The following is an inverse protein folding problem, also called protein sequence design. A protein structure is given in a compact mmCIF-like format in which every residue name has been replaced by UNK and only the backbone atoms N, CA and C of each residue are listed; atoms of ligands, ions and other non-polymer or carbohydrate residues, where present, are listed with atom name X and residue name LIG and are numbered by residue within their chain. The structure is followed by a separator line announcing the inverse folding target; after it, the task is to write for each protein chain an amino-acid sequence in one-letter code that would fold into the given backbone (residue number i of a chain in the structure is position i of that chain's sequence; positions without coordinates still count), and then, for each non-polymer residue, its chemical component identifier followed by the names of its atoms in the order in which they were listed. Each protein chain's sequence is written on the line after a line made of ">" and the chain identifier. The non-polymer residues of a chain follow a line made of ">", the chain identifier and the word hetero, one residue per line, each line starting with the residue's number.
data_IF_139026661110
#
_entry.id   IF_139026661110
#
_cell.length_a   1.000
_cell.length_b   1.000
_cell.length_c   1.000
_cell.angle_alpha   90.00
_cell.angle_beta   90.00
_cell.angle_gamma   90.00
#
_symmetry.space_group_name_H-M   'P 1'
#
loop_
_entity.id
_entity.type
_entity.pdbx_description
1 polymer ?
#
# COMPACT_ATOMS: atom_id res chain seq x y z
N UNK A 1 72.52 -6.15 -53.28
CA UNK A 1 72.44 -6.82 -51.74
C UNK A 1 72.01 -5.79 -50.53
N UNK A 2 70.56 -6.24 -50.08
CA UNK A 2 70.21 -6.76 -49.17
C UNK A 2 70.36 -5.91 -47.47
N UNK A 3 69.65 -5.23 -47.05
CA UNK A 3 68.53 -5.68 -45.84
C UNK A 3 69.29 -4.82 -44.58
N UNK A 4 68.31 -3.68 -44.07
CA UNK A 4 67.44 -3.60 -43.34
C UNK A 4 67.50 -3.61 -42.44
N UNK A 5 66.71 -2.71 -41.37
CA UNK A 5 66.44 -2.98 -40.00
C UNK A 5 67.11 -2.19 -38.89
N UNK A 6 67.09 -1.54 -38.05
CA UNK A 6 65.59 -1.33 -37.09
C UNK A 6 65.67 0.26 -36.40
N UNK A 7 64.28 0.82 -37.10
CA UNK A 7 64.10 2.51 -35.83
C UNK A 7 63.29 2.23 -35.20
N UNK A 8 63.29 2.00 -34.06
CA UNK A 8 62.62 1.67 -32.99
C UNK A 8 61.89 3.03 -32.95
N UNK A 9 60.68 3.34 -33.64
CA UNK A 9 59.97 4.63 -33.25
C UNK A 9 59.17 4.04 -32.27
N UNK A 10 59.61 4.50 -30.97
CA UNK A 10 58.32 3.93 -29.97
C UNK A 10 57.98 5.73 -30.23
N UNK A 11 56.81 5.10 -30.76
CA UNK A 11 55.60 6.67 -30.32
C UNK A 11 55.20 6.11 -28.72
N UNK A 12 55.16 7.33 -28.14
CA UNK A 12 54.89 7.74 -27.01
C UNK A 12 52.97 7.60 -27.59
N UNK A 13 52.22 7.05 -27.19
CA UNK A 13 50.91 6.63 -27.56
C UNK A 13 50.50 8.10 -25.92
N UNK A 14 50.80 9.64 -25.94
CA UNK A 14 50.16 10.23 -25.53
C UNK A 14 49.24 10.90 -25.88
N UNK A 15 48.14 10.10 -26.38
CA UNK A 15 46.32 10.67 -26.57
C UNK A 15 46.29 10.75 -25.10
N UNK A 16 45.97 11.65 -24.63
CA UNK A 16 45.13 12.58 -23.99
C UNK A 16 44.57 11.63 -22.97
N UNK A 17 44.25 11.65 -21.97
CA UNK A 17 43.07 11.48 -20.91
C UNK A 17 42.65 12.38 -21.07
N UNK A 18 42.14 13.01 -22.01
CA UNK A 18 41.44 14.24 -22.19
C UNK A 18 40.05 13.77 -23.17
N UNK A 19 39.76 12.22 -23.89
CA UNK A 19 38.58 12.17 -23.64
C UNK A 19 37.46 11.62 -22.61
N UNK A 20 36.56 12.93 -22.49
CA UNK A 20 35.55 12.57 -21.81
C UNK A 20 35.25 13.08 -20.19
N UNK A 21 35.81 14.56 -20.10
CA UNK A 21 34.93 14.39 -18.63
C UNK A 21 33.70 14.13 -18.80
N UNK A 22 32.93 13.59 -17.86
CA UNK A 22 31.36 13.76 -17.75
C UNK A 22 30.69 15.09 -17.58
N UNK A 23 29.76 15.67 -18.60
CA UNK A 23 29.39 17.23 -18.03
C UNK A 23 28.21 16.53 -17.49
N UNK A 24 27.89 17.11 -15.99
CA UNK A 24 26.36 16.84 -15.39
C UNK A 24 25.63 18.23 -15.84
N UNK A 25 24.50 17.82 -16.41
CA UNK A 25 23.31 19.01 -15.98
C UNK A 25 22.36 18.78 -14.96
N UNK A 26 22.29 20.11 -14.51
CA UNK A 26 20.79 19.70 -13.46
C UNK A 26 19.88 20.41 -14.09
N UNK A 27 18.71 19.84 -13.43
CA UNK A 27 17.34 19.43 -14.10
C UNK A 27 16.69 19.76 -12.72
N UNK A 28 15.75 20.62 -12.42
CA UNK A 28 14.67 21.27 -11.68
C UNK A 28 12.73 20.41 -12.41
N UNK A 29 12.59 19.60 -11.66
CA UNK A 29 11.26 18.94 -12.53
C UNK A 29 10.10 19.51 -11.25
N UNK A 30 9.43 19.91 -11.95
CA UNK A 30 7.98 20.32 -11.10
C UNK A 30 6.56 19.66 -11.86
N UNK A 31 5.74 19.79 -10.92
CA UNK A 31 4.60 19.44 -11.63
C UNK A 31 3.46 18.80 -10.25
N UNK A 32 2.32 18.28 -11.08
CA UNK A 32 0.84 17.33 -9.88
C UNK A 32 0.78 16.66 -10.50
N UNK A 33 0.58 15.12 -9.63
CA UNK A 33 -0.01 14.03 -9.98
C UNK A 33 -1.62 14.09 -9.56
N UNK A 34 -2.35 13.75 -9.75
CA UNK A 34 -3.36 13.22 -9.55
C UNK A 34 -4.09 11.75 -10.45
N UNK A 35 -5.40 11.34 -9.46
CA UNK A 35 -5.90 9.86 -10.05
C UNK A 35 -7.10 10.63 -10.34
N UNK A 36 -7.74 10.34 -11.39
CA UNK A 36 -9.42 10.77 -11.81
C UNK A 36 -9.33 11.95 -11.23
N UNK A 37 -8.33 13.21 -11.14
CA UNK A 37 -8.77 14.43 -10.89
C UNK A 37 -8.49 14.49 -9.11
N UNK A 38 -8.00 13.32 -8.45
CA UNK A 38 -8.09 13.75 -6.63
C UNK A 38 -6.38 13.76 -6.69
N UNK A 39 -5.92 14.47 -5.73
CA UNK A 39 -4.83 14.61 -5.98
C UNK A 39 -3.99 13.38 -5.17
N UNK A 40 -2.60 12.66 -5.93
CA UNK A 40 -1.88 11.62 -5.71
C UNK A 40 -0.90 12.34 -4.25
N UNK A 41 -1.34 12.30 -3.41
CA UNK A 41 -0.22 12.98 -2.00
C UNK A 41 0.44 11.87 -1.26
N UNK A 42 1.24 12.47 -0.91
CA UNK A 42 2.17 11.63 -0.04
C UNK A 42 3.14 10.19 -0.89
N UNK A 43 3.00 10.33 -2.14
CA UNK A 43 3.16 9.11 -3.06
C UNK A 43 4.69 9.46 -3.42
N UNK A 44 5.78 8.35 -3.72
CA UNK A 44 7.20 8.73 -4.16
C UNK A 44 7.39 8.87 -5.96
N UNK A 45 7.30 9.98 -6.01
CA UNK A 45 8.05 10.99 -7.19
C UNK A 45 9.18 10.81 -7.46
N UNK A 46 9.88 9.85 -8.84
CA UNK A 46 11.35 10.26 -9.11
C UNK A 46 11.92 11.04 -10.44
N UNK A 47 12.61 12.01 -10.21
CA UNK A 47 13.39 12.13 -11.28
C UNK A 47 14.05 11.37 -12.18
N UNK A 48 13.72 10.94 -13.11
CA UNK A 48 14.72 9.93 -14.06
C UNK A 48 15.12 10.25 -15.04
N UNK A 49 16.19 10.19 -15.81
CA UNK A 49 16.97 10.05 -16.85
C UNK A 49 16.94 8.83 -17.72
N UNK A 50 15.98 9.14 -19.50
CA UNK A 50 15.45 7.82 -20.09
C UNK A 50 17.00 7.59 -21.02
N UNK A 51 17.80 6.93 -20.18
CA UNK A 51 18.57 6.26 -21.21
C UNK A 51 18.69 5.35 -22.08
N UNK A 52 19.40 5.26 -23.15
CA UNK A 52 19.10 3.54 -23.96
C UNK A 52 19.63 2.40 -23.18
N UNK A 53 20.11 2.18 -22.05
CA UNK A 53 20.57 1.47 -22.23
C UNK A 53 19.90 1.59 -19.90
N UNK A 54 20.11 2.29 -19.40
CA UNK A 54 19.56 2.10 -17.99
C UNK A 54 19.03 3.69 -17.57
N UNK A 55 17.67 3.85 -17.54
CA UNK A 55 17.07 4.67 -16.32
C UNK A 55 17.71 5.17 -15.31
N UNK A 56 18.33 6.00 -15.22
CA UNK A 56 18.83 6.76 -13.90
C UNK A 56 18.28 7.43 -13.23
N UNK A 57 18.16 7.50 -11.93
CA UNK A 57 17.16 8.02 -11.01
C UNK A 57 18.11 9.23 -10.39
N UNK A 58 18.18 10.30 -10.75
CA UNK A 58 18.81 11.84 -10.38
C UNK A 58 18.35 11.99 -9.10
N UNK A 59 16.88 11.50 -8.86
CA UNK A 59 16.48 12.16 -7.40
C UNK A 59 15.78 11.73 -6.96
N UNK A 60 14.85 11.71 -5.76
CA UNK A 60 13.35 10.98 -5.47
C UNK A 60 13.07 12.22 -4.59
N UNK A 61 11.75 12.16 -4.12
CA UNK A 61 10.83 12.98 -3.10
C UNK A 61 9.60 12.23 -3.30
N UNK A 62 8.23 13.34 -2.34
CA UNK A 62 7.18 11.98 -2.47
C UNK A 62 6.23 13.66 -2.65
N UNK A 63 5.22 13.14 -3.17
CA UNK A 63 4.48 14.75 -3.52
C UNK A 63 3.74 15.45 -2.16
N UNK A 64 3.42 16.67 -2.18
CA UNK A 64 2.85 17.35 -0.71
C UNK A 64 1.61 17.17 -0.95
N UNK A 65 0.56 17.62 -0.17
CA UNK A 65 -0.90 17.28 0.29
C UNK A 65 -1.64 17.75 -0.98
N UNK A 66 -1.27 18.86 -1.97
CA UNK A 66 -1.75 19.34 -2.94
C UNK A 66 -1.29 18.31 -4.31
N UNK A 67 -0.51 16.57 -4.09
CA UNK A 67 -0.26 16.05 -4.71
C UNK A 67 1.19 16.97 -5.57
N UNK A 68 1.29 17.75 -5.70
CA UNK A 68 2.70 18.97 -6.47
C UNK A 68 3.94 18.01 -6.04
N UNK A 69 4.84 18.11 -6.73
CA UNK A 69 6.12 18.22 -6.18
C UNK A 69 7.13 19.10 -6.97
N UNK A 70 8.26 18.81 -6.40
CA UNK A 70 9.72 19.69 -7.08
C UNK A 70 10.89 18.74 -6.92
N UNK A 71 11.70 18.53 -7.60
CA UNK A 71 12.89 17.73 -7.45
C UNK A 71 13.95 18.33 -8.45
N UNK A 72 14.86 18.75 -7.60
CA UNK A 72 16.20 18.97 -8.70
C UNK A 72 17.59 17.65 -8.35
N UNK A 73 17.80 17.13 -9.74
CA UNK A 73 19.17 16.34 -9.75
C UNK A 73 20.29 16.45 -10.92
N UNK A 74 21.12 15.82 -10.94
CA UNK A 74 22.10 15.98 -11.60
C UNK A 74 21.92 14.30 -12.65
N UNK A 75 21.92 14.81 -14.04
CA UNK A 75 21.72 13.46 -14.51
C UNK A 75 23.05 13.81 -15.80
N UNK A 76 23.12 12.70 -16.94
CA UNK A 76 24.38 12.94 -18.17
C UNK A 76 23.57 11.80 -19.31
N UNK A 77 23.99 12.21 -20.09
CA UNK A 77 23.77 11.23 -21.18
C UNK A 77 25.05 10.83 -21.71
N UNK A 78 24.94 9.20 -21.89
CA UNK A 78 26.31 8.66 -22.39
C UNK A 78 26.39 9.42 -23.96
N UNK A 79 25.38 9.41 -25.16
CA UNK A 79 25.30 9.10 -25.95
C UNK A 79 24.58 10.92 -26.67
N UNK A 80 23.76 11.24 -25.80
CA UNK A 80 23.74 12.92 -26.07
C UNK A 80 23.99 13.94 -25.33
N UNK A 81 23.68 15.16 -25.08
CA UNK A 81 24.06 16.27 -24.80
C UNK A 81 23.94 17.11 -23.88
N UNK A 82 22.68 16.51 -23.03
CA UNK A 82 21.90 16.87 -21.63
C UNK A 82 20.74 15.76 -21.43
N UNK A 83 20.60 15.32 -19.91
CA UNK A 83 19.35 14.16 -19.93
C UNK A 83 18.06 14.53 -20.68
N UNK A 84 17.42 13.76 -20.37
CA UNK A 84 16.17 13.37 -21.26
C UNK A 84 14.62 13.19 -20.18
N UNK A 85 14.76 14.32 -19.13
CA UNK A 85 14.23 14.00 -17.50
C UNK A 85 12.65 14.01 -17.95
N UNK A 86 11.97 13.01 -17.23
CA UNK A 86 10.47 12.79 -17.02
C UNK A 86 10.39 12.56 -15.24
N UNK A 87 9.24 12.90 -14.72
CA UNK A 87 8.73 12.61 -13.65
C UNK A 87 8.18 11.17 -13.38
N UNK A 88 8.66 10.00 -12.63
CA UNK A 88 7.89 8.48 -12.29
C UNK A 88 7.37 9.10 -11.22
N UNK A 89 6.11 8.47 -10.98
CA UNK A 89 5.38 8.25 -10.09
C UNK A 89 5.50 6.48 -9.52
N UNK A 90 5.76 6.62 -8.12
CA UNK A 90 5.65 4.90 -7.64
C UNK A 90 4.59 4.90 -6.55
N UNK A 91 3.59 3.98 -6.41
CA UNK A 91 3.07 3.86 -5.80
C UNK A 91 3.32 3.49 -4.06
N UNK A 92 3.98 4.31 -3.70
CA UNK A 92 4.50 3.80 -2.42
C UNK A 92 3.71 5.35 -1.48
N UNK A 93 2.81 4.45 -0.84
CA UNK A 93 2.97 5.93 0.74
C UNK A 93 3.99 5.54 1.39
N UNK A 94 4.70 7.09 1.86
CA UNK A 94 5.80 6.68 2.91
C UNK A 94 6.63 5.69 3.55
N UNK A 95 6.39 4.72 2.39
CA UNK A 95 6.82 3.44 2.53
C UNK A 95 6.18 2.87 3.44
N UNK A 96 4.91 3.37 4.21
CA UNK A 96 4.03 2.08 4.89
C UNK A 96 2.86 1.28 4.07
N UNK A 97 2.79 1.64 2.45
CA UNK A 97 2.11 0.78 1.69
C UNK A 97 2.81 0.90 0.31
N UNK A 98 2.67 -0.02 -0.80
CA UNK A 98 3.55 -0.62 -2.20
C UNK A 98 2.33 -1.04 -2.70
N UNK A 99 1.72 -0.20 -3.89
CA UNK A 99 0.46 -0.95 -4.80
C UNK A 99 1.58 -1.66 -6.16
N UNK A 100 1.89 -2.71 -5.81
CA UNK A 100 2.64 -3.69 -7.16
C UNK A 100 1.81 -4.73 -8.57
N UNK A 101 2.25 -5.24 -9.28
CA UNK A 101 1.13 -5.85 -9.87
C UNK A 101 1.43 -7.79 -9.76
N UNK A 102 0.80 -8.22 -10.08
CA UNK A 102 0.59 -9.61 -10.23
C UNK A 102 1.94 -10.24 -10.43
N UNK A 103 2.96 -9.99 -10.70
CA UNK A 103 4.41 -10.39 -10.52
C UNK A 103 5.69 -9.75 -9.26
N UNK A 104 4.27 -8.58 -8.54
CA UNK A 104 5.46 -8.49 -7.51
C UNK A 104 5.90 -6.84 -7.79
N UNK A 105 5.83 -6.52 -8.64
CA UNK A 105 6.84 -5.31 -9.41
C UNK A 105 6.19 -4.25 -8.98
N UNK A 106 6.87 -3.05 -8.50
CA UNK A 106 6.40 -1.69 -8.08
C UNK A 106 5.55 -1.32 -9.53
N UNK A 107 3.93 -0.77 -9.52
CA UNK A 107 4.03 -0.10 -10.42
C UNK A 107 3.87 1.29 -10.04
N UNK A 108 3.60 2.36 -11.57
CA UNK A 108 4.44 3.50 -11.67
C UNK A 108 3.49 3.97 -13.04
N UNK A 109 3.96 5.29 -13.34
CA UNK A 109 3.14 6.01 -13.95
C UNK A 109 4.29 7.24 -14.33
N UNK A 110 4.03 7.81 -15.43
CA UNK A 110 5.35 8.73 -15.97
C UNK A 110 4.41 10.13 -16.57
N UNK A 111 5.49 11.50 -16.52
CA UNK A 111 4.78 12.42 -16.93
C UNK A 111 5.39 12.95 -18.68
N UNK A 112 4.76 13.63 -18.86
CA UNK A 112 5.72 13.87 -20.41
C UNK A 112 7.22 13.30 -20.62
N UNK A 113 8.12 13.27 -21.40
CA UNK A 113 9.53 13.46 -21.43
C UNK A 113 10.00 14.84 -22.22
N UNK A 114 10.98 15.15 -21.68
CA UNK A 114 11.54 16.36 -22.62
C UNK A 114 12.88 15.93 -22.90
N UNK A 115 13.00 15.82 -23.90
CA UNK A 115 14.25 15.54 -24.70
C UNK A 115 15.36 16.65 -24.52
N UNK A 116 16.85 16.15 -24.29
CA UNK A 116 17.95 16.45 -24.46
C UNK A 116 18.03 18.24 -23.73
N UNK A 117 17.44 17.90 -22.51
CA UNK A 117 17.29 19.26 -21.32
C UNK A 117 17.36 19.43 -20.11
N UNK A 118 17.88 20.81 -19.71
CA UNK A 118 18.28 21.29 -18.77
C UNK A 118 17.84 22.41 -18.30
N UNK A 119 18.30 22.89 -16.65
CA UNK A 119 16.76 23.67 -15.89
C UNK A 119 15.70 23.42 -15.65
N UNK A 120 14.53 24.17 -15.45
CA UNK A 120 13.46 24.18 -14.73
C UNK A 120 12.48 23.58 -16.00
N UNK A 121 11.73 22.54 -15.45
CA UNK A 121 10.78 21.54 -16.68
C UNK A 121 9.70 21.58 -15.70
N UNK A 122 8.41 22.24 -15.68
CA UNK A 122 7.58 22.26 -15.23
C UNK A 122 6.61 20.90 -16.33
N UNK A 123 6.07 19.87 -15.94
CA UNK A 123 5.44 19.00 -16.51
C UNK A 123 4.00 19.47 -16.40
N UNK A 124 3.35 20.32 -15.86
CA UNK A 124 1.92 20.64 -15.70
C UNK A 124 0.91 19.55 -14.62
N UNK A 125 0.04 19.33 -14.79
CA UNK A 125 -0.83 17.89 -14.04
C UNK A 125 -1.12 16.62 -14.75
N UNK A 126 -0.59 16.20 -14.67
CA UNK A 126 -0.73 14.99 -14.99
C UNK A 126 -1.72 13.99 -14.46
N UNK A 127 -2.72 13.60 -14.97
CA UNK A 127 -4.16 12.78 -14.46
C UNK A 127 -3.77 11.36 -14.85
N UNK A 128 -4.10 10.25 -14.19
CA UNK A 128 -3.86 9.02 -14.15
C UNK A 128 -5.25 8.60 -14.16
N UNK A 129 -5.58 7.63 -14.99
CA UNK A 129 -6.76 7.02 -14.77
C UNK A 129 -6.99 5.36 -14.61
N UNK A 130 -6.16 4.97 -13.57
CA UNK A 130 -6.39 3.22 -13.45
C UNK A 130 -6.12 3.00 -12.08
N UNK A 131 -6.48 1.08 -12.35
CA UNK A 131 -6.73 0.73 -10.89
C UNK A 131 -5.83 1.10 -9.98
N UNK A 132 -4.40 1.16 -10.38
CA UNK A 132 -3.61 1.23 -9.34
C UNK A 132 -3.29 2.52 -8.28
N UNK A 133 -3.71 3.36 -9.48
CA UNK A 133 -3.99 4.56 -8.84
C UNK A 133 -4.76 5.00 -7.59
N UNK A 134 -6.15 4.34 -8.45
CA UNK A 134 -7.46 4.20 -7.50
C UNK A 134 -6.93 3.15 -6.23
N UNK A 135 -6.46 2.01 -5.96
CA UNK A 135 -6.02 1.20 -4.94
C UNK A 135 -5.03 2.17 -3.77
N UNK A 136 -3.97 2.42 -4.66
CA UNK A 136 -2.97 3.83 -4.00
C UNK A 136 -4.27 5.24 -3.13
N UNK A 137 -5.11 5.31 -3.79
CA UNK A 137 -5.69 6.63 -2.78
C UNK A 137 -6.84 5.59 -1.74
N UNK A 138 -7.38 4.72 -2.49
CA UNK A 138 -8.22 3.61 -1.16
C UNK A 138 -7.38 3.63 -0.05
N UNK A 139 -6.49 2.42 -0.30
CA UNK A 139 -5.62 2.21 1.29
C UNK A 139 -5.24 3.07 1.54
N UNK A 140 -4.44 4.15 1.49
CA UNK A 140 -3.41 5.41 1.78
C UNK A 140 -4.61 6.15 2.63
N UNK A 141 -6.17 6.49 2.28
CA UNK A 141 -7.10 7.18 3.33
C UNK A 141 -7.42 5.57 3.86
N UNK A 142 -7.72 4.64 4.10
CA UNK A 142 -8.04 3.55 5.16
C UNK A 142 -6.85 3.44 5.99
N UNK A 143 -5.31 3.66 5.63
CA UNK A 143 -4.52 3.81 6.49
C UNK A 143 -4.49 4.77 7.13
N UNK A 144 -5.04 5.56 6.90
CA UNK A 144 -4.67 7.36 7.67
C UNK A 144 -6.15 7.17 8.86
N UNK A 145 -7.23 6.49 8.35
CA UNK A 145 -8.53 6.00 9.45
C UNK A 145 -8.10 5.12 10.54
N UNK A 146 -7.35 3.73 9.87
CA UNK A 146 -6.78 3.28 11.20
C UNK A 146 -5.72 3.68 11.73
N UNK A 147 -4.72 4.45 11.63
CA UNK A 147 -4.01 5.27 12.44
C UNK A 147 -4.74 6.22 13.39
N UNK A 148 -5.45 7.02 12.60
CA UNK A 148 -6.75 7.88 13.35
C UNK A 148 -7.22 7.00 14.95
N UNK A 149 -7.86 6.25 14.33
CA UNK A 149 -8.89 5.55 15.18
C UNK A 149 -8.22 4.21 16.39
N UNK A 150 -7.20 3.43 15.71
CA UNK A 150 -6.24 2.58 16.75
C UNK A 150 -6.05 3.48 17.70
N UNK A 151 -5.37 4.84 17.83
CA UNK A 151 -4.43 6.15 18.36
C UNK A 151 -2.78 5.43 18.12
N UNK A 152 -2.44 4.54 16.96
CA UNK A 152 -1.27 3.89 16.76
C UNK A 152 -0.71 5.07 15.94
N UNK A 153 0.90 5.10 16.05
CA UNK A 153 1.06 6.13 15.11
C UNK A 153 2.15 5.35 13.82
N UNK A 154 1.44 3.84 13.62
CA UNK A 154 2.36 2.95 12.60
C UNK A 154 1.22 1.85 12.55
N UNK A 155 1.35 1.09 11.55
CA UNK A 155 0.56 -0.30 11.14
C UNK A 155 1.49 -1.17 11.67
N UNK A 156 0.78 -2.34 12.16
CA UNK A 156 1.83 -3.44 12.88
C UNK A 156 2.62 -4.19 12.43
N UNK A 157 2.99 -3.83 10.93
CA UNK A 157 4.07 -4.52 10.21
C UNK A 157 5.18 -3.05 9.35
N UNK A 158 6.17 -3.29 9.03
CA UNK A 158 7.15 -2.15 7.91
C UNK A 158 5.71 -1.59 6.98
N UNK A 159 5.07 -2.45 6.11
CA UNK A 159 4.63 -2.00 4.84
C UNK A 159 3.67 -3.05 4.22
N UNK A 160 2.21 -2.25 3.97
CA UNK A 160 1.16 -2.97 3.12
C UNK A 160 1.65 -3.47 1.91
N UNK A 161 1.50 -4.47 1.43
CA UNK A 161 1.20 -4.86 0.09
C UNK A 161 0.52 -4.77 -0.78
N UNK A 162 -0.02 -4.35 -1.54
CA UNK A 162 -1.63 -4.27 -2.23
C UNK A 162 -0.74 -4.87 -3.79
N UNK A 163 -1.42 -5.81 -4.05
CA UNK A 163 -1.64 -6.75 -5.26
C UNK A 163 -2.81 -6.57 -6.08
N UNK A 164 -2.62 -5.52 -7.30
CA UNK A 164 -3.77 -5.41 -8.12
C UNK A 164 -3.62 -6.55 -9.16
N UNK A 165 -4.59 -6.78 -9.88
CA UNK A 165 -4.53 -7.93 -10.89
C UNK A 165 -3.89 -9.18 -10.53
N UNK A 166 -4.20 -9.72 -9.31
CA UNK A 166 -3.95 -11.03 -8.88
C UNK A 166 -4.74 -11.98 -9.40
N UNK A 167 -3.96 -13.03 -9.83
CA UNK A 167 -4.32 -14.71 -10.62
C UNK A 167 -5.25 -15.44 -9.30
N UNK A 168 -5.28 -15.46 -8.38
CA UNK A 168 -5.74 -16.31 -7.37
C UNK A 168 -6.41 -15.44 -6.48
N UNK A 169 -7.67 -15.24 -6.77
CA UNK A 169 -8.38 -14.46 -5.73
C UNK A 169 -9.81 -15.11 -5.43
N UNK A 170 -9.97 -15.72 -6.07
CA UNK A 170 -11.60 -16.70 -6.54
C UNK A 170 -12.83 -15.59 -6.81
N UNK A 171 -12.62 -14.59 -7.46
CA UNK A 171 -13.17 -13.47 -7.37
C UNK A 171 -12.95 -12.75 -6.58
N UNK A 172 -12.81 -12.35 -5.33
CA UNK A 172 -13.26 -11.18 -4.24
C UNK A 172 -11.33 -10.92 -3.80
N UNK A 173 -11.42 -9.53 -3.38
CA UNK A 173 -10.11 -9.73 -2.36
C UNK A 173 -9.73 -10.07 -1.73
N UNK A 174 -8.36 -10.26 -0.78
CA UNK A 174 -7.95 -11.49 -0.08
C UNK A 174 -6.84 -11.12 0.66
N UNK A 175 -7.19 -11.05 2.14
CA UNK A 175 -6.17 -10.06 2.97
C UNK A 175 -5.11 -11.28 3.76
N UNK A 176 -4.02 -11.47 3.84
CA UNK A 176 -3.40 -11.65 4.46
C UNK A 176 -2.60 -10.82 5.56
N UNK A 177 -1.70 -11.87 6.32
CA UNK A 177 -1.19 -10.35 7.48
C UNK A 177 -0.41 -8.89 6.86
N UNK A 178 0.16 -9.21 6.08
CA UNK A 178 0.30 -7.85 5.09
C UNK A 178 0.13 -7.41 3.82
N UNK A 179 -0.29 -8.07 3.57
CA UNK A 179 -1.22 -7.96 1.55
C UNK A 179 -2.42 -8.22 1.36
N UNK A 180 -2.71 -7.51 0.53
CA UNK A 180 -3.78 -7.56 0.02
C UNK A 180 -4.05 -7.59 -1.45
N UNK A 181 -4.69 -8.87 -2.11
CA UNK A 181 -4.68 -9.40 -3.58
C UNK A 181 -6.26 -8.82 -4.17
N UNK A 182 -6.48 -8.05 -4.95
CA UNK A 182 -7.20 -7.62 -5.79
C UNK A 182 -7.31 -8.12 -7.34
N UNK A 183 -8.58 -8.68 -7.67
CA UNK A 183 -9.25 -9.06 -8.34
C UNK A 183 -8.58 -8.86 -9.25
N UNK A 184 -8.33 -9.23 -10.30
CA UNK A 184 -8.28 -8.07 -11.65
C UNK A 184 -9.27 -7.36 -12.19
N UNK A 185 -9.12 -6.29 -12.57
CA UNK A 185 -10.53 -5.49 -12.98
C UNK A 185 -11.93 -5.37 -11.94
N UNK A 186 -11.26 -5.48 -10.27
CA UNK A 186 -11.63 -5.54 -9.42
C UNK A 186 -11.82 -3.84 -9.52
N UNK A 187 -13.63 -3.18 -9.13
CA UNK A 187 -13.79 -1.83 -8.59
C UNK A 187 -13.31 -1.83 -7.45
N UNK A 188 -12.55 -1.51 -6.85
CA UNK A 188 -12.24 -1.48 -5.49
C UNK A 188 -12.34 0.43 -5.26
N UNK A 189 -13.29 0.30 -3.78
CA UNK A 189 -13.91 1.52 -3.40
C UNK A 189 -13.04 1.71 -2.25
N UNK A 190 -13.37 2.48 -0.79
CA UNK A 190 -12.76 2.90 -0.08
C UNK A 190 -13.03 1.99 1.20
N UNK A 191 -14.61 1.74 1.01
CA UNK A 191 -15.05 0.93 2.36
C UNK A 191 -14.51 -1.14 2.03
N UNK A 192 -14.31 -1.33 1.22
CA UNK A 192 -13.63 -2.29 0.78
C UNK A 192 -11.96 -2.34 0.73
N UNK A 193 -11.30 -1.37 0.60
CA UNK A 193 -10.08 -1.05 1.53
C UNK A 193 -9.74 -0.94 3.05
N UNK A 194 -10.65 -0.29 3.58
CA UNK A 194 -10.92 -0.39 5.01
C UNK A 194 -10.86 -1.67 5.50
N UNK A 195 -11.98 -2.78 4.87
CA UNK A 195 -12.04 -3.73 4.92
C UNK A 195 -11.01 -5.06 5.24
N UNK A 196 -10.44 -4.92 4.15
CA UNK A 196 -8.79 -5.68 3.64
C UNK A 196 -8.02 -5.32 4.76
N UNK A 197 -7.81 -3.85 5.04
CA UNK A 197 -6.73 -3.54 5.63
C UNK A 197 -7.28 -4.17 7.26
N UNK A 198 -8.76 -4.33 7.57
CA UNK A 198 -9.26 -4.69 8.98
C UNK A 198 -8.31 -5.95 9.19
N UNK A 199 -8.73 -6.72 8.40
CA UNK A 199 -8.03 -8.27 8.24
C UNK A 199 -6.47 -8.00 8.32
N UNK A 200 -5.68 -7.35 7.67
CA UNK A 200 -4.29 -7.58 7.39
C UNK A 200 -3.90 -7.38 8.79
N UNK A 201 -4.93 -5.69 9.37
CA UNK A 201 -4.21 -5.48 11.04
C UNK A 201 -4.57 -6.63 11.52
N UNK A 202 -5.29 -7.33 12.06
CA UNK A 202 -5.69 -8.58 13.07
C UNK A 202 -4.77 -9.13 12.70
N UNK A 203 -5.20 -10.20 11.64
CA UNK A 203 -4.39 -11.08 11.48
C UNK A 203 -2.66 -11.14 11.81
N UNK A 204 -1.86 -9.58 11.81
CA UNK A 204 -0.69 -9.62 12.18
C UNK A 204 -1.02 -9.68 13.85
N UNK A 205 -1.85 -8.90 13.94
CA UNK A 205 -1.73 -8.51 15.77
C UNK A 205 -2.16 -10.49 16.47
N UNK A 206 -2.78 -10.76 15.48
CA UNK A 206 -3.07 -12.04 16.41
C UNK A 206 -1.98 -13.04 16.67
N UNK A 207 -1.34 -13.02 15.50
CA UNK A 207 -0.05 -13.85 15.87
C UNK A 207 0.69 -14.60 14.67
N UNK A 208 1.52 -15.61 14.74
CA UNK A 208 2.90 -15.11 13.45
C UNK A 208 1.88 -16.38 12.39
N UNK A 209 2.73 -15.75 11.41
CA UNK A 209 2.39 -16.81 9.76
C UNK A 209 1.70 -17.94 9.95
N UNK A 210 2.19 -19.00 10.59
CA UNK A 210 1.61 -20.29 11.17
C UNK A 210 0.57 -20.71 11.78
N UNK A 211 0.45 -19.29 12.74
CA UNK A 211 -1.27 -19.11 13.47
C UNK A 211 -2.03 -19.01 12.27
N UNK A 212 -1.76 -17.72 11.39
CA UNK A 212 -2.74 -17.16 10.67
C UNK A 212 -3.21 -18.72 9.77
N UNK A 213 -2.48 -19.36 9.23
CA UNK A 213 -2.53 -20.64 8.35
C UNK A 213 -3.54 -21.48 9.03
N UNK A 214 -3.19 -21.62 10.38
CA UNK A 214 -3.90 -22.35 11.23
C UNK A 214 -5.33 -22.30 11.28
N UNK A 215 -5.56 -20.79 10.99
CA UNK A 215 -6.58 -20.12 11.47
C UNK A 215 -7.63 -20.16 10.04
N UNK A 216 -7.15 -20.01 8.87
CA UNK A 216 -7.61 -19.86 7.33
C UNK A 216 -7.81 -21.09 7.36
N UNK A 217 -7.21 -22.69 7.92
CA UNK A 217 -7.65 -24.05 7.65
C UNK A 217 -9.06 -24.47 8.71
N UNK A 218 -8.99 -24.15 9.92
CA UNK A 218 -9.28 -24.22 11.51
C UNK A 218 -11.02 -23.49 10.93
N UNK A 219 -11.18 -22.04 10.58
CA UNK A 219 -12.22 -21.50 9.94
C UNK A 219 -12.74 -21.40 8.70
N UNK A 220 -12.01 -21.91 7.99
CA UNK A 220 -12.37 -21.74 6.34
C UNK A 220 -12.26 -20.09 5.88
N UNK A 221 -11.63 -19.37 6.31
CA UNK A 221 -11.90 -17.81 5.68
C UNK A 221 -11.39 -18.07 4.44
N UNK A 222 -11.03 -19.17 3.71
CA UNK A 222 -11.01 -18.97 1.48
C UNK A 222 -12.03 -19.65 1.31
N UNK A 223 -13.37 -18.57 1.65
CA UNK A 223 -14.83 -18.76 1.28
C UNK A 223 -15.22 -17.09 0.71
N UNK A 224 -16.59 -17.14 0.00
CA UNK A 224 -17.22 -16.19 -0.11
C UNK A 224 -17.89 -15.08 1.10
N UNK A 225 -18.21 -13.90 1.59
CA UNK A 225 -18.99 -13.55 2.73
C UNK A 225 -20.06 -12.83 2.45
N UNK A 226 -20.92 -12.72 3.41
CA UNK A 226 -22.24 -11.83 3.05
C UNK A 226 -22.23 -11.60 4.89
N UNK A 227 -23.12 -10.44 4.64
CA UNK A 227 -23.57 -10.54 6.54
C UNK A 227 -24.96 -10.99 6.80
N UNK A 228 -25.60 -12.13 6.08
CA UNK A 228 -26.46 -12.75 6.15
C UNK A 228 -25.77 -14.30 6.08
N UNK A 229 -24.65 -14.77 5.87
CA UNK A 229 -23.94 -15.92 5.74
C UNK A 229 -23.95 -16.35 7.13
N UNK A 230 -24.36 -17.78 7.27
CA UNK A 230 -24.12 -18.62 8.39
C UNK A 230 -22.67 -19.51 8.42
N UNK A 231 -21.56 -19.03 9.45
CA UNK A 231 -20.59 -19.71 9.26
C UNK A 231 -20.10 -20.43 10.78
N UNK A 232 -19.32 -19.93 10.62
CA UNK A 232 -18.48 -20.61 12.24
C UNK A 232 -18.17 -19.27 13.37
N UNK A 233 -18.04 -19.37 14.55
CA UNK A 233 -17.54 -18.29 15.14
C UNK A 233 -16.29 -17.49 14.99
N UNK A 234 -15.22 -18.16 14.52
CA UNK A 234 -14.13 -18.08 13.86
C UNK A 234 -14.19 -17.03 12.89
N UNK A 235 -15.12 -18.00 11.58
CA UNK A 235 -15.35 -17.27 10.00
C UNK A 235 -15.50 -15.32 10.89
N UNK A 236 -17.09 -15.78 11.44
CA UNK A 236 -18.00 -14.68 11.92
C UNK A 236 -17.54 -13.63 12.47
N UNK A 237 -16.31 -13.93 12.76
CA UNK A 237 -15.32 -13.20 13.61
C UNK A 237 -15.05 -12.44 13.09
N UNK A 238 -13.79 -13.75 11.96
CA UNK A 238 -12.93 -12.43 11.33
C UNK A 238 -13.20 -11.25 10.44
N UNK A 239 -14.56 -11.81 9.58
CA UNK A 239 -15.32 -10.89 8.68
C UNK A 239 -16.33 -9.84 9.16
N UNK A 240 -16.54 -10.15 10.36
CA UNK A 240 -17.53 -9.08 11.30
C UNK A 240 -16.44 -8.38 11.88
N UNK A 241 -15.68 -8.17 12.07
CA UNK A 241 -14.32 -7.39 13.10
C UNK A 241 -13.61 -6.26 11.69
N UNK A 242 -13.77 -6.85 10.24
CA UNK A 242 -13.78 -6.37 9.11
C UNK A 242 -14.76 -5.51 8.71
N UNK A 243 -15.93 -6.24 8.43
CA UNK A 243 -16.99 -5.18 8.52
C UNK A 243 -17.69 -4.30 9.97
N UNK A 244 -17.26 -4.18 10.74
CA UNK A 244 -17.08 -2.91 12.31
C UNK A 244 -16.32 -1.90 11.33
N UNK A 245 -14.68 -1.96 11.03
CA UNK A 245 -14.10 -1.32 10.81
C UNK A 245 -14.35 -0.83 9.65
N UNK A 246 -15.07 -1.31 8.70
CA UNK A 246 -15.58 -0.41 7.46
C UNK A 246 -17.01 0.40 7.83
N UNK A 247 -17.36 0.01 9.15
CA UNK A 247 -18.51 0.97 9.77
C UNK A 247 -20.00 0.67 9.28
N UNK A 248 -19.73 -0.95 8.77
CA UNK A 248 -21.32 -1.80 8.15
C UNK A 248 -21.67 -2.34 9.53
N UNK A 249 -22.37 -1.51 10.58
CA UNK A 249 -23.30 -1.69 11.59
C UNK A 249 -24.29 -2.66 11.09
N UNK A 250 -25.27 -1.95 10.50
CA UNK A 250 -26.51 -2.19 10.08
C UNK A 250 -27.05 -3.77 9.43
N UNK A 251 -26.03 -4.32 9.32
CA UNK A 251 -26.57 -6.09 8.74
C UNK A 251 -26.52 -7.05 9.46
N UNK A 252 -28.02 -6.77 9.69
CA UNK A 252 -28.35 -7.98 11.98
C UNK A 252 -29.29 -9.28 10.60
N UNK A 253 -29.07 -10.03 11.08
CA UNK A 253 -29.75 -11.38 10.67
C UNK A 253 -30.97 -11.27 11.36
N UNK A 254 -32.55 -11.94 11.51
CA UNK A 254 -33.75 -12.16 12.27
C UNK A 254 -33.01 -12.60 13.42
N UNK A 255 -33.40 -11.85 14.46
CA UNK A 255 -32.87 -12.56 15.60
C UNK A 255 -31.47 -11.91 16.51
N UNK A 256 -30.87 -11.73 15.82
CA UNK A 256 -29.38 -10.60 16.01
C UNK A 256 -28.59 -10.98 17.18
N UNK A 257 -28.72 -11.90 17.71
CA UNK A 257 -27.75 -12.82 18.72
C UNK A 257 -26.96 -13.82 18.63
N UNK A 258 -26.79 -14.93 17.10
CA UNK A 258 -26.22 -15.75 16.75
C UNK A 258 -25.17 -15.46 15.84
N UNK A 259 -23.96 -15.52 16.85
CA UNK A 259 -22.45 -14.90 16.25
C UNK A 259 -21.65 -15.83 15.57
N UNK A 260 -22.42 -16.17 14.63
CA UNK A 260 -21.70 -17.18 13.47
C UNK A 260 -22.28 -16.72 12.22
N UNK A 261 -22.91 -15.51 12.37
CA UNK A 261 -23.13 -14.17 11.47
C UNK A 261 -22.40 -13.50 11.62
N UNK A 262 -21.84 -13.11 10.59
CA UNK A 262 -20.77 -11.67 10.48
C UNK A 262 -21.31 -10.21 10.68
N UNK A 263 -22.30 -10.33 10.02
CA UNK A 263 -23.49 -9.03 10.57
C UNK A 263 -23.85 -8.78 11.82
N UNK A 264 -24.22 -9.94 12.70
CA UNK A 264 -24.52 -9.64 13.84
C UNK A 264 -22.77 -9.78 14.95
N UNK A 265 -21.90 -9.94 14.73
CA UNK A 265 -20.73 -9.74 15.09
C UNK A 265 -20.38 -8.37 14.98
N UNK A 266 -20.20 -7.77 14.15
CA UNK A 266 -20.28 -6.26 13.09
C UNK A 266 -21.26 -5.61 13.98
N UNK A 267 -22.41 -5.80 14.06
CA UNK A 267 -23.55 -5.04 14.86
C UNK A 267 -22.93 -4.93 16.43
N UNK A 268 -22.68 -6.31 17.00
CA UNK A 268 -22.38 -6.09 18.65
C UNK A 268 -21.10 -5.20 18.54
N UNK A 269 -20.08 -5.43 17.91
CA UNK A 269 -18.24 -4.75 17.70
C UNK A 269 -19.03 -3.32 17.66
N UNK A 270 -19.73 -2.99 16.95
CA UNK A 270 -19.96 -1.52 16.97
C UNK A 270 -20.28 -1.03 17.80
N UNK A 271 -21.82 -1.69 18.60
CA UNK A 271 -22.13 -1.17 20.32
C UNK A 271 -20.88 -1.15 21.25
N UNK A 272 -19.76 -2.27 21.43
CA UNK A 272 -18.78 -2.18 21.77
C UNK A 272 -17.94 -1.18 22.00
N UNK A 273 -17.51 -0.87 20.48
CA UNK A 273 -16.76 0.38 20.04
C UNK A 273 -17.76 1.87 20.10
N UNK A 274 -18.83 1.92 20.41
CA UNK A 274 -19.47 2.80 21.03
C UNK A 274 -19.55 3.18 22.18
N UNK A 275 -19.72 2.27 23.21
CA UNK A 275 -18.89 2.83 24.33
C UNK A 275 -18.04 2.27 25.14
N UNK A 276 -16.85 1.64 24.91
CA UNK A 276 -15.49 1.60 24.90
C UNK A 276 -14.19 2.26 24.26
N UNK A 277 -14.91 2.75 23.10
CA UNK A 277 -13.62 3.20 22.00
C UNK A 277 -12.92 2.55 21.01
N UNK A 278 -12.97 2.99 20.22
CA UNK A 278 -12.07 2.51 18.85
C UNK A 278 -10.61 1.66 19.10
N UNK A 279 -9.89 2.63 19.98
CA UNK A 279 -8.51 2.87 20.76
C UNK A 279 -8.37 1.56 21.20
N UNK A 280 -9.44 1.14 22.17
CA UNK A 280 -9.31 0.49 23.25
C UNK A 280 -9.67 -0.84 22.43
N UNK A 281 -10.23 -1.39 21.39
CA UNK A 281 -10.95 -2.49 20.61
C UNK A 281 -9.66 -2.66 19.93
N UNK A 282 -8.80 -1.94 19.22
CA UNK A 282 -7.40 -2.50 18.83
C UNK A 282 -6.45 -3.27 19.59
N UNK A 283 -6.63 -2.44 20.90
CA UNK A 283 -5.66 -3.07 22.37
C UNK A 283 -5.85 -4.02 22.79
N UNK A 284 -7.11 -4.96 23.04
CA UNK A 284 -7.50 -5.57 22.92
C UNK A 284 -7.01 -6.85 22.10
N UNK A 285 -7.26 -6.90 20.72
CA UNK A 285 -6.68 -7.62 19.90
C UNK A 285 -4.59 -7.56 20.08
N UNK A 286 -4.51 -6.81 20.05
CA UNK A 286 -2.72 -6.73 20.29
C UNK A 286 -2.34 -7.46 21.40
N UNK A 287 -3.29 -6.91 22.94
CA UNK A 287 -2.51 -7.92 24.00
C UNK A 287 -3.25 -9.07 23.93
N UNK A 288 -3.99 -10.24 23.26
CA UNK A 288 -4.36 -11.36 23.30
C UNK A 288 -4.19 -11.46 22.33
N UNK A 289 -2.56 -11.72 21.85
CA UNK A 289 -2.44 -12.81 20.60
C UNK A 289 -3.19 -13.95 20.74
N UNK A 290 -3.53 -15.06 20.05
CA UNK A 290 -4.05 -15.76 19.62
C UNK A 290 -5.33 -16.27 19.99
N UNK A 291 -5.73 -15.53 21.55
CA UNK A 291 -6.97 -16.06 21.76
C UNK A 291 -7.88 -15.20 21.75
N UNK A 292 -8.63 -14.73 20.54
CA UNK A 292 -9.74 -14.15 19.91
C UNK A 292 -9.95 -14.59 18.32
N UNK A 293 -11.03 -15.46 18.53
CA UNK A 293 -11.27 -15.78 17.46
C UNK A 293 -13.13 -16.42 17.82
N UNK A 294 -13.40 -15.06 18.12
CA UNK A 294 -15.44 -15.14 18.64
C UNK A 294 -15.58 -14.08 19.30
N UNK A 295 -16.89 -13.50 18.60
CA UNK A 295 -17.24 -12.02 19.72
C UNK A 295 -17.01 -12.47 21.06
N UNK A 296 -17.38 -13.15 21.49
CA UNK A 296 -17.39 -14.09 23.24
C UNK A 296 -16.14 -14.05 23.90
N UNK A 297 -15.01 -14.46 23.03
CA UNK A 297 -13.63 -13.98 23.01
C UNK A 297 -13.21 -12.51 23.31
N UNK A 298 -13.53 -11.68 22.61
CA UNK A 298 -13.45 -11.06 22.43
C UNK A 298 -13.83 -9.93 23.51
N UNK A 299 -15.22 -10.17 23.79
CA UNK A 299 -15.82 -9.27 25.19
C UNK A 299 -15.39 -9.46 26.00
N UNK A 300 -15.02 -10.99 26.85
CA UNK A 300 -14.49 -11.04 27.73
C UNK A 300 -13.12 -10.67 27.93
N UNK A 301 -12.47 -10.52 26.97
CA UNK A 301 -11.12 -9.94 26.84
C UNK A 301 -11.15 -8.68 27.10
N UNK A 302 -12.06 -7.67 26.33
CA UNK A 302 -12.60 -6.61 26.15
C UNK A 302 -12.84 -6.00 27.88
N UNK A 303 -13.56 -6.93 28.75
CA UNK A 303 -14.16 -6.51 29.87
C UNK A 303 -12.95 -7.11 31.05
N UNK A 304 -11.89 -7.88 30.42
CA UNK A 304 -11.08 -8.26 31.22
C UNK A 304 -9.79 -7.11 31.53
N UNK A 305 -9.81 -6.24 30.53
CA UNK A 305 -8.60 -5.04 29.76
C UNK A 305 -9.19 -3.82 30.96
N UNK A 306 -10.81 -4.00 30.30
CA UNK A 306 -11.14 -2.34 30.57
C UNK A 306 -12.71 -2.66 31.39
N UNK A 307 -12.22 -2.79 32.70
CA UNK A 307 -13.19 -3.06 33.53
C UNK A 307 -14.60 -1.64 33.66
N UNK A 308 -16.11 -2.10 33.71
CA UNK A 308 -17.17 -1.25 34.05
C UNK A 308 -17.73 -1.84 32.70
N UNK A 309 -19.17 -1.69 32.68
CA UNK A 309 -20.44 -1.99 31.78
C UNK A 309 -20.98 -1.27 31.09
N UNK A 310 -21.34 -2.18 29.56
CA UNK A 310 -21.46 -1.12 28.53
C UNK A 310 -23.39 -1.16 28.41
N UNK A 311 -23.79 0.09 29.23
CA UNK A 311 -25.63 -0.62 28.76
C UNK A 311 -25.90 -0.59 27.96
N UNK A 312 -27.18 -1.31 27.76
CA UNK A 312 -28.12 -1.54 26.53
C UNK A 312 -27.13 -2.01 24.76
N UNK A 313 -26.61 -2.87 25.58
CA UNK A 313 -25.38 -3.76 24.40
C UNK A 313 -26.58 -5.48 24.14
N UNK A 314 -26.89 -5.67 25.19
CA UNK A 314 -28.00 -6.58 25.15
C UNK A 314 -28.91 -6.50 23.75
N UNK A 315 -29.00 -7.57 23.12
CA UNK A 315 -28.77 -8.83 23.18
C UNK A 315 -27.05 -9.53 22.59
N UNK A 316 -26.61 -8.33 22.62
CA UNK A 316 -24.93 -8.56 22.18
C UNK A 316 -24.45 -8.58 23.45
#
# INVERSE_FOLDING_TARGET
>A
MQIVWTLLLVLPILVEGWLFKPKYHTVTITGKFTCGGVPIRNCLVRLVDDDVLFDDTMKSGWTNSNGEFTLTGKGRDAFDTKPDPFAKIEYNYINRMRVKDRLGRTRWNRSSKKKNFSGIYNVGTVNINNEHCRAYLHFRSAIIHYLAQSGNGALPYSSLSVRSNALLTAGTPWATRNSVRLPGGYSLDYDTAKHELAHTVRQTLDGSFGHFLYDVIRFKYAQTHSCNKFTNFGFAFNEGWAEYWEGQCSCVTSGGSDMRYEGNVAACLCKLAACKGHTRMWNVVESYPKQIHSYSSFKSRLYAKYPGVCPGISPC
#
